data_IF_327815509848
#
_entry.id   IF_327815509848
#
_cell.length_a   1.000
_cell.length_b   1.000
_cell.length_c   1.000
_cell.angle_alpha   90.00
_cell.angle_beta   90.00
_cell.angle_gamma   90.00
#
_symmetry.space_group_name_H-M   'P 1'
#
loop_
_entity.id
_entity.type
_entity.pdbx_description
1 polymer ?
#
# COMPACT_ATOMS: atom_id res chain seq x y z
N UNK A 1 2.34 -17.39 1.63
CA UNK A 1 2.82 -15.73 1.96
C UNK A 1 1.47 -15.09 1.68
N UNK A 2 0.73 -14.16 2.73
CA UNK A 2 -0.29 -13.64 2.27
C UNK A 2 0.61 -12.02 2.20
N UNK A 3 -0.08 -11.36 1.03
CA UNK A 3 -0.09 -10.26 0.95
C UNK A 3 -0.84 -9.16 0.66
N UNK A 4 -0.88 -7.86 1.42
CA UNK A 4 -1.97 -6.75 1.29
C UNK A 4 -0.90 -5.60 0.50
N UNK A 5 -1.74 -5.37 -0.62
CA UNK A 5 -1.14 -3.83 -1.59
C UNK A 5 -2.16 -2.81 -1.18
N UNK A 6 -1.60 -1.67 -0.84
CA UNK A 6 -2.67 -1.07 -0.54
C UNK A 6 -2.22 0.28 -1.53
N UNK A 7 -3.25 0.99 -2.22
CA UNK A 7 -3.66 2.05 -3.01
C UNK A 7 -4.17 3.33 -1.85
N UNK A 8 -3.42 4.30 -1.81
CA UNK A 8 -3.40 5.21 -0.76
C UNK A 8 -4.18 6.57 -1.55
N UNK A 9 -4.70 7.22 -1.03
CA UNK A 9 -5.79 8.52 -1.23
C UNK A 9 -5.02 9.40 -2.00
N UNK A 10 -5.46 10.03 -2.92
CA UNK A 10 -4.66 11.40 -3.78
C UNK A 10 -5.77 12.28 -4.20
N UNK A 11 -5.54 13.54 -4.93
CA UNK A 11 -7.00 14.32 -5.19
C UNK A 11 -7.70 13.87 -6.40
N UNK A 12 -9.18 13.70 -6.23
CA UNK A 12 -9.88 13.36 -7.27
C UNK A 12 -9.77 14.22 -8.69
N UNK A 13 -9.54 15.32 -8.53
CA UNK A 13 -9.00 16.68 -9.42
C UNK A 13 -7.99 15.64 -10.57
N UNK A 14 -7.03 14.77 -10.43
CA UNK A 14 -6.44 13.83 -11.25
C UNK A 14 -6.76 12.66 -11.31
N UNK A 15 -8.50 12.45 -11.83
CA UNK A 15 -8.98 11.70 -12.64
C UNK A 15 -8.60 10.58 -12.22
N UNK A 16 -8.26 10.14 -11.04
CA UNK A 16 -8.00 8.83 -10.42
C UNK A 16 -8.91 6.96 -10.95
N UNK A 17 -7.71 6.66 -11.43
CA UNK A 17 -8.03 5.43 -11.69
C UNK A 17 -7.45 3.93 -10.76
N UNK A 18 -8.15 2.76 -10.82
CA UNK A 18 -7.72 1.65 -10.09
C UNK A 18 -6.23 1.78 -10.86
N UNK A 19 -5.26 0.86 -9.55
CA UNK A 19 -4.23 1.02 -9.99
C UNK A 19 -3.80 -0.34 -10.63
N UNK A 20 -3.32 -0.22 -11.89
CA UNK A 20 -2.84 -0.95 -12.68
C UNK A 20 -1.62 -1.73 -12.47
N UNK A 21 -0.81 -1.35 -11.66
CA UNK A 21 0.43 -1.64 -11.22
C UNK A 21 0.42 -2.68 -10.07
N UNK A 22 -0.32 -2.04 -9.13
CA UNK A 22 -0.49 -2.86 -7.82
C UNK A 22 -1.32 -4.39 -8.34
N UNK A 23 -2.79 -4.28 -9.37
CA UNK A 23 -3.42 -5.10 -9.97
C UNK A 23 -2.85 -5.91 -10.98
N UNK A 24 -1.76 -5.62 -11.50
CA UNK A 24 -0.45 -6.34 -12.30
C UNK A 24 0.25 -7.12 -11.44
N UNK A 25 0.80 -6.43 -10.52
CA UNK A 25 1.79 -7.43 -9.65
C UNK A 25 0.65 -8.47 -9.06
N UNK A 26 -0.09 -7.81 -8.21
CA UNK A 26 -0.94 -8.83 -7.45
C UNK A 26 -2.00 -10.24 -8.42
N UNK A 27 -1.87 -10.30 -9.44
CA UNK A 27 -2.07 -11.03 -10.52
C UNK A 27 -1.14 -12.07 -10.60
N UNK A 28 0.65 -11.61 -11.15
CA UNK A 28 1.27 -12.36 -11.23
C UNK A 28 2.08 -13.10 -9.79
N UNK A 29 1.50 -12.20 -9.03
CA UNK A 29 2.00 -13.05 -7.02
C UNK A 29 1.15 -14.47 -7.25
N UNK A 30 -0.47 -13.87 -7.44
CA UNK A 30 -0.90 -15.08 -7.29
C UNK A 30 -1.15 -16.57 -7.76
N UNK A 31 -0.33 -15.86 -9.34
CA UNK A 31 -0.33 -17.43 -10.18
C UNK A 31 1.06 -17.69 -9.86
N UNK A 32 1.99 -17.52 -9.23
CA UNK A 32 3.23 -17.98 -7.85
C UNK A 32 2.66 -18.71 -6.90
N UNK A 33 1.36 -18.45 -6.59
CA UNK A 33 0.76 -19.33 -5.63
C UNK A 33 0.40 -18.51 -4.06
N UNK A 34 1.14 -16.84 -4.06
CA UNK A 34 0.77 -15.81 -3.16
C UNK A 34 -0.61 -15.52 -2.76
N UNK A 35 -1.06 -15.84 -1.69
CA UNK A 35 -2.69 -14.66 -1.05
C UNK A 35 -2.57 -13.56 -1.43
N UNK A 36 -3.07 -12.95 -2.68
CA UNK A 36 -2.91 -11.15 -2.17
C UNK A 36 -4.34 -10.70 -2.51
N UNK A 37 -4.09 -9.86 -1.51
CA UNK A 37 -5.45 -8.98 -1.67
C UNK A 37 -4.98 -7.54 -1.56
N UNK A 38 -5.84 -6.49 -2.22
CA UNK A 38 -5.90 -4.86 -2.66
C UNK A 38 -6.57 -4.26 -1.52
N UNK A 39 -6.28 -3.76 -0.82
CA UNK A 39 -6.86 -2.76 -0.21
C UNK A 39 -6.67 -0.86 -1.21
N UNK A 40 -7.85 -0.77 -1.61
CA UNK A 40 -8.13 0.45 -2.13
C UNK A 40 -8.66 1.55 -1.35
N UNK A 41 -7.87 2.14 -1.00
CA UNK A 41 -8.46 3.68 -0.35
C UNK A 41 -8.49 4.99 -0.75
N UNK A 42 -7.95 5.22 -2.47
CA UNK A 42 -8.59 5.86 -3.33
C UNK A 42 -10.39 5.70 -3.82
N UNK A 43 -10.83 4.90 -4.31
CA UNK A 43 -11.83 4.59 -5.08
C UNK A 43 -13.01 4.41 -4.22
N UNK A 44 -12.51 3.67 -2.72
CA UNK A 44 -13.45 3.62 -1.79
C UNK A 44 -13.81 4.22 -0.24
N UNK A 45 -12.82 5.28 -0.82
CA UNK A 45 -12.52 6.67 0.16
C UNK A 45 -11.59 6.04 1.76
N UNK A 46 -10.80 6.84 1.94
CA UNK A 46 -10.38 6.56 3.21
C UNK A 46 -11.07 6.95 4.65
N UNK A 47 -10.67 5.42 5.37
CA UNK A 47 -10.73 5.50 6.54
C UNK A 47 -10.11 4.85 7.59
N UNK A 48 -9.48 5.51 8.39
CA UNK A 48 -8.48 4.31 9.07
C UNK A 48 -8.69 3.16 9.69
N UNK A 49 -9.86 3.18 10.07
CA UNK A 49 -10.48 1.73 10.62
C UNK A 49 -10.74 1.11 9.43
N UNK A 50 -10.93 1.14 8.41
CA UNK A 50 -10.54 0.17 7.01
C UNK A 50 -9.46 -0.61 6.95
N UNK A 51 -8.02 0.67 7.22
CA UNK A 51 -7.06 -0.42 7.31
C UNK A 51 -6.91 -1.48 8.74
N UNK A 52 -7.40 -0.75 9.40
CA UNK A 52 -7.42 -1.69 11.00
C UNK A 52 -8.12 -2.35 10.77
N UNK A 53 -9.16 -2.66 10.38
CA UNK A 53 -10.14 -3.99 10.35
C UNK A 53 -9.35 -4.90 9.00
N UNK A 54 -9.09 -4.32 8.26
CA UNK A 54 -8.58 -5.14 6.91
C UNK A 54 -6.86 -5.91 7.66
N UNK A 55 -5.70 -5.14 8.01
CA UNK A 55 -5.03 -5.45 8.75
C UNK A 55 -5.37 -6.59 9.88
N UNK A 56 -6.09 -6.70 10.22
CA UNK A 56 -6.41 -7.45 11.70
C UNK A 56 -7.13 -8.54 11.18
N UNK A 57 -7.98 -8.52 10.16
CA UNK A 57 -8.96 -9.68 9.49
C UNK A 57 -7.85 -10.88 8.45
N UNK A 58 -6.82 -9.91 7.47
CA UNK A 58 -5.97 -10.31 6.72
C UNK A 58 -4.83 -11.09 7.21
N UNK A 59 -4.48 -10.41 8.47
CA UNK A 59 -2.80 -11.09 9.17
C UNK A 59 -1.79 -11.16 7.50
N UNK A 60 -1.34 -10.04 6.77
CA UNK A 60 -0.78 -10.69 5.98
C UNK A 60 1.14 -10.00 6.25
N UNK A 61 1.97 -11.23 5.92
CA UNK A 61 3.05 -11.63 5.88
C UNK A 61 3.69 -10.29 5.35
N UNK A 62 3.45 -9.43 4.48
CA UNK A 62 3.87 -8.56 3.67
C UNK A 62 2.93 -7.25 3.34
N UNK A 63 3.18 -6.00 3.46
CA UNK A 63 1.93 -5.26 3.43
C UNK A 63 3.01 -4.15 2.26
N UNK A 64 2.47 -3.55 1.35
CA UNK A 64 3.16 -3.02 -0.02
C UNK A 64 1.99 -2.16 -0.16
N UNK A 65 2.57 -0.94 -0.21
CA UNK A 65 1.89 0.81 -1.38
C UNK A 65 2.92 1.35 -1.70
N UNK A 66 2.08 1.68 -2.42
CA UNK A 66 2.27 2.36 -3.71
C UNK A 66 2.43 4.34 -3.51
N UNK A 67 3.55 4.65 -4.37
CA UNK A 67 3.20 6.42 -3.89
C UNK A 67 3.56 6.99 -5.42
N UNK A 68 2.43 7.93 -4.98
CA UNK A 68 3.14 9.20 -5.78
C UNK A 68 3.27 10.72 -5.11
N UNK A 69 4.31 11.44 -5.97
CA UNK A 69 4.27 12.94 -5.10
C UNK A 69 3.11 13.46 -4.47
N UNK A 70 1.93 13.28 -4.63
CA UNK A 70 0.67 13.85 -3.77
C UNK A 70 0.55 13.06 -2.98
N UNK A 71 0.50 11.90 -2.79
CA UNK A 71 0.36 11.10 -1.69
C UNK A 71 1.57 10.50 -0.43
N UNK A 72 2.63 10.75 -0.79
CA UNK A 72 3.46 10.02 -0.56
C UNK A 72 3.80 10.31 1.16
N UNK A 73 3.22 11.48 1.55
CA UNK A 73 3.09 11.84 3.21
C UNK A 73 2.02 10.91 3.41
N UNK A 74 0.54 10.62 3.24
CA UNK A 74 -0.53 10.04 3.44
C UNK A 74 -0.12 8.23 3.39
N UNK A 75 0.78 7.93 2.35
CA UNK A 75 1.74 6.32 1.80
C UNK A 75 1.84 6.21 3.00
N UNK A 76 2.87 7.38 3.41
CA UNK A 76 3.94 6.70 4.68
C UNK A 76 3.47 6.58 5.76
N UNK A 77 2.59 7.78 6.29
CA UNK A 77 1.68 7.51 7.55
C UNK A 77 0.81 5.97 7.83
N UNK A 78 -0.11 5.47 6.39
CA UNK A 78 -0.42 4.72 6.57
C UNK A 78 0.63 3.63 6.72
N UNK A 79 1.14 3.46 6.09
CA UNK A 79 2.32 2.08 6.23
C UNK A 79 3.35 2.08 7.75
N UNK A 80 3.14 3.23 8.54
CA UNK A 80 3.53 3.46 9.97
C UNK A 80 2.36 2.81 10.38
N UNK A 81 1.33 3.50 10.71
CA UNK A 81 0.22 2.75 11.09
C UNK A 81 -0.10 1.29 11.08
N UNK A 82 0.11 0.70 9.73
CA UNK A 82 0.22 -0.75 9.25
C UNK A 82 1.18 -1.67 10.21
N UNK A 83 2.83 -1.02 10.28
CA UNK A 83 3.68 -1.78 11.14
C UNK A 83 3.25 -1.69 12.40
N UNK A 84 2.65 -0.81 13.03
CA UNK A 84 2.16 -0.81 14.36
C UNK A 84 1.38 -1.90 14.57
N UNK A 85 0.25 -2.01 13.82
CA UNK A 85 -0.73 -3.14 14.04
C UNK A 85 -0.07 -4.59 13.57
N UNK A 86 0.82 -4.68 12.38
CA UNK A 86 1.80 -5.74 12.16
C UNK A 86 3.14 -5.57 12.30
N UNK A 87 3.58 -5.56 13.20
CA UNK A 87 5.17 -5.64 13.96
C UNK A 87 5.75 -6.92 12.90
N UNK A 88 5.45 -8.05 12.67
CA UNK A 88 5.86 -8.66 12.45
C UNK A 88 6.13 -8.88 10.35
N UNK A 89 5.10 -8.44 10.04
CA UNK A 89 4.97 -7.58 8.52
C UNK A 89 6.10 -6.67 8.16
N UNK A 90 6.48 -7.37 6.72
CA UNK A 90 7.37 -7.04 6.13
C UNK A 90 6.87 -5.56 5.70
N UNK A 91 7.33 -4.62 5.19
CA UNK A 91 6.80 -3.48 4.99
C UNK A 91 7.41 -2.51 3.41
N UNK A 92 7.16 -2.37 2.36
CA UNK A 92 7.60 -2.27 1.17
C UNK A 92 6.62 -0.47 0.81
N UNK A 93 7.55 0.34 -0.06
CA UNK A 93 7.09 1.25 -0.60
C UNK A 93 7.51 1.73 -1.96
N UNK A 94 6.37 1.52 -3.14
CA UNK A 94 7.30 1.64 -3.98
C UNK A 94 6.27 3.04 -5.22
N UNK A 95 6.68 2.93 -6.37
CA UNK A 95 5.86 3.85 -6.83
C UNK A 95 6.60 4.64 -7.54
N UNK A 96 6.17 6.26 -8.30
CA UNK A 96 7.07 6.89 -8.73
C UNK A 96 8.21 7.86 -8.13
N UNK A 97 7.24 8.75 -6.78
CA UNK A 97 8.13 9.16 -5.60
C UNK A 97 9.11 8.40 -4.95
N UNK A 98 8.82 7.48 -4.14
CA UNK A 98 9.52 6.28 -3.65
C UNK A 98 10.84 5.91 -4.52
N UNK A 99 10.64 5.42 -5.46
CA UNK A 99 11.37 5.01 -6.90
C UNK A 99 12.51 6.41 -6.54
N UNK A 100 11.85 7.58 -7.19
CA UNK A 100 13.12 8.80 -7.56
C UNK A 100 13.75 9.32 -5.97
N UNK A 101 13.28 9.10 -4.93
CA UNK A 101 13.68 9.38 -3.60
C UNK A 101 14.23 8.26 -2.70
N UNK A 102 14.77 7.17 -3.22
CA UNK A 102 14.38 5.95 -3.08
C UNK A 102 15.68 5.79 -1.30
N UNK A 103 16.61 6.09 -1.48
CA UNK A 103 17.58 6.07 -0.39
C UNK A 103 17.10 7.45 0.69
N UNK A 104 16.44 8.11 0.84
CA UNK A 104 15.89 9.12 1.26
C UNK A 104 15.04 8.61 2.24
N UNK A 105 13.71 8.04 1.44
CA UNK A 105 12.45 7.35 1.81
C UNK A 105 13.01 5.89 2.95
N UNK A 106 13.70 5.15 2.35
CA UNK A 106 14.29 4.50 3.18
C UNK A 106 15.33 5.07 4.85
N UNK A 107 16.08 6.15 4.83
CA UNK A 107 16.83 6.51 5.72
C UNK A 107 15.74 7.08 6.66
N UNK A 108 14.42 8.07 6.15
CA UNK A 108 13.44 9.23 7.09
C UNK A 108 12.46 8.44 7.74
N UNK A 109 11.90 7.42 6.79
CA UNK A 109 10.82 7.06 7.48
C UNK A 109 10.85 5.43 7.81
#
# INVERSE_FOLDING_TARGET
MKILFIQPPYPFSEFPKPSYALMSMGAVLKEQGMDVEVLDLLSTRYAQKKIEDRVARYQPDLIGITSVTMNFPAAVRILQLCKTLMPGAAAVIGGPHATFMAEETLRSY
#
